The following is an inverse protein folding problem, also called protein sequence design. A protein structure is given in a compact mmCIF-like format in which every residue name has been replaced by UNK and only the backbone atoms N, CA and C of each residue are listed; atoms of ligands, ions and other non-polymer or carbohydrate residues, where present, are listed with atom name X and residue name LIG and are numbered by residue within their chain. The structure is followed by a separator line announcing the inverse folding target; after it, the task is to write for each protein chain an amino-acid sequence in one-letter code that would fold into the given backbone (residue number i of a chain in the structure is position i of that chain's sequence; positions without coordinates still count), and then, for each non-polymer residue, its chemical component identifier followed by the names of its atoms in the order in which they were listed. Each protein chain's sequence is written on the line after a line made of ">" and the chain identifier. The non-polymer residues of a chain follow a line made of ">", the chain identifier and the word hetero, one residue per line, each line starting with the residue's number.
data_IF_620094372451
#
_entry.id   IF_620094372451
#
_cell.length_a   1.000
_cell.length_b   1.000
_cell.length_c   1.000
_cell.angle_alpha   90.00
_cell.angle_beta   90.00
_cell.angle_gamma   90.00
#
_symmetry.space_group_name_H-M   'P 1'
#
loop_
_entity.id
_entity.type
_entity.pdbx_description
1 polymer ?
#
# COMPACT_ATOMS: atom_id res chain seq x y z
N UNK A 1 5.73 -23.17 -6.36
CA UNK A 1 5.45 -22.11 -4.99
C UNK A 1 4.14 -21.54 -5.53
N UNK A 2 3.13 -22.32 -4.71
CA UNK A 2 1.59 -21.58 -4.54
C UNK A 2 1.47 -20.19 -4.04
N UNK A 3 1.29 -19.05 -4.91
CA UNK A 3 0.82 -18.16 -4.97
C UNK A 3 -0.32 -18.12 -4.57
N UNK A 4 -1.49 -18.31 -3.24
CA UNK A 4 -2.83 -18.06 -4.29
C UNK A 4 -3.22 -16.00 -3.64
N UNK A 5 -3.40 -15.63 -4.20
CA UNK A 5 -3.42 -14.36 -4.73
C UNK A 5 -4.92 -14.28 -3.89
N UNK A 6 -4.49 -13.72 -2.21
CA UNK A 6 -5.78 -13.19 -1.58
C UNK A 6 -6.53 -11.87 -1.71
N UNK A 7 -7.70 -12.33 -2.37
CA UNK A 7 -7.87 -10.95 -2.91
C UNK A 7 -9.07 -10.30 -1.95
N UNK A 8 -7.86 -8.92 -1.61
CA UNK A 8 -8.09 -7.95 -0.38
C UNK A 8 -9.74 -7.92 0.33
N UNK A 9 -10.87 -8.04 -0.36
CA UNK A 9 -12.10 -7.18 -0.26
C UNK A 9 -13.11 -8.03 0.59
N UNK A 10 -12.67 -8.93 1.51
CA UNK A 10 -13.66 -9.79 2.17
C UNK A 10 -12.85 -9.49 3.15
N UNK A 11 -14.14 -9.19 5.01
CA UNK A 11 -14.18 -9.80 6.19
C UNK A 11 -13.48 -10.59 6.00
N UNK A 12 -12.16 -10.95 6.32
CA UNK A 12 -11.59 -12.11 6.52
C UNK A 12 -11.99 -12.90 7.50
N UNK A 13 -12.46 -14.40 7.72
CA UNK A 13 -12.28 -14.98 9.21
C UNK A 13 -10.71 -15.71 8.79
N UNK A 14 -10.44 -16.00 10.35
CA UNK A 14 -9.23 -16.17 10.50
C UNK A 14 -8.51 -17.33 9.26
N UNK A 15 -9.59 -17.98 9.19
CA UNK A 15 -9.19 -19.41 8.79
C UNK A 15 -8.66 -18.72 7.17
N UNK A 16 -9.08 -17.63 6.26
CA UNK A 16 -8.81 -17.51 5.11
C UNK A 16 -7.25 -17.53 5.14
N UNK A 17 -6.71 -17.57 6.27
CA UNK A 17 -5.00 -16.98 6.35
C UNK A 17 -4.41 -18.15 6.53
N UNK A 18 -4.98 -19.45 6.85
CA UNK A 18 -4.16 -20.88 7.05
C UNK A 18 -3.49 -21.33 5.92
N UNK A 19 -3.55 -20.01 5.31
CA UNK A 19 -2.09 -20.49 3.91
C UNK A 19 -0.61 -19.97 4.70
N UNK A 20 -0.98 -18.84 5.47
CA UNK A 20 -0.14 -18.60 6.36
C UNK A 20 1.19 -19.73 7.27
N UNK A 21 0.39 -20.76 7.90
CA UNK A 21 0.76 -21.85 8.60
C UNK A 21 0.99 -23.20 7.31
N UNK A 22 1.31 -22.73 6.69
CA UNK A 22 0.78 -23.93 5.46
C UNK A 22 2.01 -24.88 5.83
N UNK A 23 2.75 -26.15 6.05
CA UNK A 23 3.61 -27.26 6.19
C UNK A 23 4.62 -27.01 4.85
N UNK A 24 4.44 -26.13 3.61
CA UNK A 24 5.45 -26.02 2.61
C UNK A 24 6.42 -25.25 3.20
N UNK A 25 6.29 -24.40 4.29
CA UNK A 25 7.64 -23.81 4.64
C UNK A 25 8.28 -24.31 5.38
N UNK A 26 8.20 -25.79 5.79
CA UNK A 26 9.20 -26.75 6.63
C UNK A 26 10.21 -27.33 5.63
N UNK A 27 9.73 -27.49 4.10
CA UNK A 27 10.42 -27.70 3.53
C UNK A 27 12.00 -26.96 2.95
N UNK A 28 12.18 -26.09 3.47
CA UNK A 28 13.25 -24.89 3.16
C UNK A 28 14.14 -25.59 4.07
N UNK A 29 14.16 -25.88 5.48
CA UNK A 29 15.05 -27.16 6.17
C UNK A 29 15.36 -28.37 5.36
N UNK A 30 14.73 -29.25 4.62
CA UNK A 30 14.94 -30.22 4.29
C UNK A 30 15.42 -30.30 3.02
N UNK A 31 15.36 -28.88 2.51
CA UNK A 31 16.00 -29.02 0.66
C UNK A 31 17.23 -28.58 1.40
N UNK A 32 17.82 -27.94 2.29
CA UNK A 32 19.17 -27.56 2.81
C UNK A 32 19.66 -26.46 1.84
N UNK A 33 18.67 -25.60 1.57
CA UNK A 33 19.28 -24.25 0.94
C UNK A 33 19.73 -23.56 1.92
N UNK A 34 20.67 -22.73 1.09
CA UNK A 34 21.94 -21.64 1.88
C UNK A 34 21.73 -20.45 2.27
N UNK A 35 20.26 -20.10 1.71
CA UNK A 35 19.24 -18.53 1.79
C UNK A 35 18.31 -18.75 1.45
N UNK A 36 17.45 -17.87 2.26
CA UNK A 36 15.75 -17.56 1.72
C UNK A 36 15.80 -16.60 1.81
N UNK A 37 14.85 -16.22 0.25
CA UNK A 37 14.12 -14.50 0.42
C UNK A 37 12.79 -14.93 0.65
N UNK A 38 12.22 -14.00 1.36
CA UNK A 38 10.63 -14.17 1.97
C UNK A 38 10.10 -13.09 2.01
N UNK A 39 9.15 -13.25 1.77
CA UNK A 39 7.94 -12.03 0.80
C UNK A 39 7.35 -11.71 2.03
N UNK A 40 8.05 -11.30 3.09
CA UNK A 40 7.53 -11.25 4.69
C UNK A 40 6.48 -10.34 4.86
N UNK A 41 5.94 -9.17 4.42
CA UNK A 41 4.83 -8.31 4.20
C UNK A 41 3.94 -8.70 3.98
N UNK A 42 3.95 -9.91 2.51
CA UNK A 42 2.72 -10.28 1.90
C UNK A 42 2.45 -11.46 2.24
N UNK A 43 3.44 -12.21 3.40
CA UNK A 43 3.40 -13.75 4.21
C UNK A 43 2.50 -13.22 5.45
N UNK A 44 3.17 -12.47 6.05
CA UNK A 44 2.34 -12.17 7.44
C UNK A 44 1.54 -10.57 7.54
N UNK A 45 1.10 -10.30 6.62
CA UNK A 45 0.23 -9.70 6.53
C UNK A 45 -0.72 -9.20 7.83
N UNK A 46 -1.47 -10.00 7.53
CA UNK A 46 -2.45 -9.62 8.82
C UNK A 46 -1.96 -10.77 10.18
N UNK A 47 -0.61 -11.29 10.51
CA UNK A 47 -0.49 -11.96 11.33
C UNK A 47 0.22 -10.60 12.84
N UNK A 48 -0.23 -11.17 13.98
CA UNK A 48 0.55 -10.17 15.35
C UNK A 48 1.39 -10.25 15.31
N UNK A 49 2.54 -9.63 15.79
CA UNK A 49 3.93 -9.59 15.45
C UNK A 49 4.62 -10.98 16.18
N UNK A 50 3.67 -11.70 17.69
CA UNK A 50 4.37 -12.76 17.93
C UNK A 50 4.14 -13.84 17.44
N UNK A 51 3.22 -14.13 16.37
CA UNK A 51 2.88 -15.28 15.19
C UNK A 51 3.68 -14.93 13.95
N UNK A 52 4.19 -13.49 13.78
CA UNK A 52 5.06 -13.43 12.82
C UNK A 52 7.00 -13.68 13.17
N UNK A 53 6.94 -13.63 15.11
CA UNK A 53 7.93 -14.01 15.15
C UNK A 53 8.42 -15.58 14.33
N UNK A 54 7.41 -16.68 15.32
CA UNK A 54 6.89 -17.85 15.22
C UNK A 54 7.57 -18.38 14.23
N UNK A 55 6.60 -17.81 13.00
CA UNK A 55 7.28 -17.71 11.69
C UNK A 55 8.59 -18.01 10.94
N UNK A 56 8.60 -17.00 11.40
CA UNK A 56 11.42 -16.80 11.37
C UNK A 56 11.31 -18.07 12.13
N UNK A 57 11.01 -18.30 13.30
CA UNK A 57 11.60 -19.16 13.89
C UNK A 57 12.10 -21.00 13.32
N UNK A 58 10.79 -20.55 12.54
CA UNK A 58 10.87 -21.94 11.66
C UNK A 58 12.13 -22.60 10.91
N UNK A 59 12.66 -20.81 10.46
CA UNK A 59 14.15 -21.37 9.62
C UNK A 59 15.05 -20.75 10.58
N UNK A 60 15.15 -21.02 11.61
CA UNK A 60 16.10 -21.20 12.50
C UNK A 60 17.88 -21.67 12.19
N UNK A 61 18.77 -21.11 11.52
CA UNK A 61 19.80 -21.50 11.44
C UNK A 61 20.04 -21.51 9.87
N UNK A 62 18.74 -20.54 8.74
CA UNK A 62 19.32 -20.59 7.80
C UNK A 62 19.29 -19.23 7.65
N UNK A 63 20.20 -18.45 6.61
CA UNK A 63 20.30 -17.02 7.03
C UNK A 63 18.84 -16.52 5.78
N UNK A 64 18.27 -15.27 6.09
CA UNK A 64 17.46 -14.85 5.49
C UNK A 64 17.26 -13.18 4.97
N UNK A 65 16.60 -12.89 3.92
CA UNK A 65 16.18 -11.55 3.56
C UNK A 65 14.73 -11.27 3.39
N UNK A 66 13.79 -10.68 4.25
CA UNK A 66 13.04 -10.03 4.55
C UNK A 66 12.45 -9.44 3.14
N UNK A 67 11.63 -8.84 2.64
CA UNK A 67 10.85 -8.45 1.50
C UNK A 67 9.53 -7.41 2.05
N UNK A 68 9.46 -6.15 2.09
CA UNK A 68 8.44 -5.58 2.22
C UNK A 68 8.09 -5.39 3.91
N UNK A 69 8.60 -6.14 4.64
CA UNK A 69 8.26 -5.78 6.23
C UNK A 69 9.85 -5.59 6.75
N UNK A 70 9.51 -5.18 7.90
CA UNK A 70 10.78 -5.60 9.19
C UNK A 70 10.67 -6.34 9.99
N UNK A 71 11.55 -6.74 11.03
CA UNK A 71 11.48 -7.21 12.56
C UNK A 71 12.50 -7.05 12.82
N UNK A 72 12.37 -6.86 14.46
CA UNK A 72 13.53 -6.87 15.33
C UNK A 72 14.17 -7.58 15.82
N UNK A 73 13.95 -8.70 14.89
CA UNK A 73 15.52 -9.52 14.88
C UNK A 73 16.77 -9.69 13.71
N UNK A 74 17.83 -9.78 14.82
CA UNK A 74 19.01 -9.11 13.92
C UNK A 74 19.59 -9.93 13.03
N UNK A 75 19.37 -11.06 13.07
CA UNK A 75 19.75 -11.98 12.22
C UNK A 75 18.80 -11.78 10.77
N UNK A 76 18.00 -10.52 10.68
CA UNK A 76 17.37 -10.32 9.36
C UNK A 76 18.22 -9.35 8.20
N UNK A 77 18.00 -9.26 7.15
CA UNK A 77 18.04 -8.36 6.12
C UNK A 77 17.07 -7.95 5.87
N UNK A 78 16.63 -6.71 5.42
CA UNK A 78 15.28 -6.25 4.92
C UNK A 78 15.31 -5.40 3.79
N UNK A 79 14.82 -5.71 2.73
CA UNK A 79 14.35 -4.69 1.80
C UNK A 79 12.94 -4.21 1.75
N UNK A 80 13.12 -2.98 1.98
CA UNK A 80 11.77 -2.22 2.04
C UNK A 80 11.61 -1.49 0.82
N UNK A 81 10.43 -0.89 0.64
CA UNK A 81 10.14 -0.07 -0.72
C UNK A 81 9.73 1.16 0.81
N UNK A 82 10.66 2.50 -0.17
CA UNK A 82 10.39 3.77 0.22
C UNK A 82 9.43 4.85 -0.04
N UNK A 83 7.95 4.01 0.61
CA UNK A 83 7.16 4.89 0.53
C UNK A 83 7.11 5.87 0.80
N UNK A 84 8.20 6.58 1.59
CA UNK A 84 8.07 8.29 1.94
C UNK A 84 8.25 8.97 0.51
N UNK A 85 9.65 8.55 0.31
CA UNK A 85 10.35 9.40 -0.81
C UNK A 85 9.80 8.95 -2.13
N UNK A 86 9.01 7.62 -2.10
CA UNK A 86 8.29 7.36 -4.03
C UNK A 86 7.18 8.32 -3.96
N UNK A 87 6.24 8.70 -2.92
CA UNK A 87 4.88 9.13 -2.80
C UNK A 87 5.82 11.02 -2.84
N UNK A 88 6.91 11.30 -1.79
CA UNK A 88 7.19 13.00 -2.08
C UNK A 88 7.25 13.24 -4.02
N UNK A 89 8.23 11.99 -4.40
CA UNK A 89 8.54 12.38 -6.09
C UNK A 89 6.77 12.87 -6.52
N UNK A 90 6.30 11.59 -6.41
CA UNK A 90 4.50 11.64 -7.08
C UNK A 90 4.59 13.40 -6.83
N UNK A 91 4.19 13.41 -5.69
CA UNK A 91 3.44 14.69 -5.54
C UNK A 91 4.27 16.10 -5.89
N UNK A 92 5.76 16.06 -5.35
CA UNK A 92 6.35 17.10 -6.23
C UNK A 92 6.31 17.27 -7.36
N UNK A 93 6.55 16.44 -8.25
CA UNK A 93 6.37 16.40 -9.77
C UNK A 93 4.97 16.82 -10.28
N UNK A 94 3.91 16.73 -9.23
CA UNK A 94 2.49 17.25 -9.78
C UNK A 94 2.09 18.65 -10.23
N UNK A 95 2.78 19.01 -8.76
CA UNK A 95 3.29 20.51 -8.26
C UNK A 95 4.19 21.01 -9.11
N UNK A 96 5.35 20.41 -9.39
CA UNK A 96 6.40 21.44 -9.75
C UNK A 96 6.48 21.11 -11.64
N UNK A 97 5.91 20.15 -12.01
CA UNK A 97 6.23 19.79 -13.09
C UNK A 97 4.88 20.22 -14.22
N UNK A 98 3.18 20.08 -13.40
CA UNK A 98 2.66 20.28 -14.12
C UNK A 98 1.83 21.44 -13.34
N UNK A 99 2.38 22.45 -12.16
CA UNK A 99 1.96 23.52 -12.12
C UNK A 99 0.68 23.27 -10.91
N UNK A 100 0.40 22.21 -10.85
CA UNK A 100 -1.05 21.82 -10.01
C UNK A 100 -1.12 22.35 -8.22
N UNK A 101 -2.47 22.62 -8.12
CA UNK A 101 -2.44 23.25 -6.61
C UNK A 101 -3.50 22.65 -5.60
N UNK A 102 -4.43 22.04 -6.50
CA UNK A 102 -5.65 21.49 -5.74
C UNK A 102 -5.52 19.42 -6.17
N UNK A 103 -5.21 19.14 -5.44
CA UNK A 103 -4.73 17.82 -5.40
C UNK A 103 -5.89 17.10 -4.14
N UNK A 104 -6.68 15.95 -4.55
CA UNK A 104 -7.04 14.98 -3.59
C UNK A 104 -6.33 13.58 -3.58
N UNK A 105 -6.30 13.20 -2.09
CA UNK A 105 -5.94 11.94 -1.74
C UNK A 105 -6.72 10.93 -1.34
N UNK A 106 -6.49 9.51 -1.94
CA UNK A 106 -7.14 8.19 -1.90
C UNK A 106 -6.15 7.50 -1.10
N UNK A 107 -5.84 7.51 0.41
CA UNK A 107 -5.23 6.67 0.68
C UNK A 107 -5.92 5.75 1.61
N UNK A 108 -4.55 4.39 1.83
CA UNK A 108 -4.99 3.09 2.67
C UNK A 108 -5.38 3.07 3.75
N UNK A 109 -5.37 1.69 3.87
CA UNK A 109 -6.02 1.74 5.73
C UNK A 109 -5.09 2.29 6.71
N UNK A 110 -5.53 2.87 7.74
CA UNK A 110 -4.77 3.79 8.44
C UNK A 110 -3.98 2.61 9.74
N UNK A 111 -3.83 1.58 9.41
CA UNK A 111 -2.99 0.67 10.47
C UNK A 111 -2.43 -0.38 9.28
N UNK A 112 -2.14 0.53 8.26
CA UNK A 112 -0.60 0.05 7.22
C UNK A 112 0.35 0.48 7.10
N UNK A 113 1.11 0.58 7.57
CA UNK A 113 2.89 1.66 7.92
C UNK A 113 2.71 1.99 6.60
N UNK A 114 2.69 1.08 5.17
CA UNK A 114 3.02 1.95 3.67
C UNK A 114 1.99 3.22 3.08
N UNK A 115 0.85 2.67 4.38
CA UNK A 115 -0.13 3.61 3.92
C UNK A 115 0.06 5.27 4.47
N UNK A 116 0.50 4.72 5.65
CA UNK A 116 0.82 5.87 7.12
C UNK A 116 2.14 6.77 5.98
N UNK A 117 2.80 6.06 6.09
CA UNK A 117 4.34 6.70 5.02
C UNK A 117 4.03 7.47 4.22
N UNK A 118 2.89 6.66 2.78
CA UNK A 118 2.49 7.36 1.77
C UNK A 118 1.80 9.01 1.53
N UNK A 119 0.79 8.69 3.30
CA UNK A 119 -0.05 9.76 3.46
C UNK A 119 0.98 10.97 4.04
N UNK A 120 1.94 10.58 5.27
CA UNK A 120 2.70 11.65 5.45
C UNK A 120 3.85 12.07 4.67
N UNK A 121 4.20 11.50 3.35
CA UNK A 121 4.72 12.54 2.23
C UNK A 121 3.97 13.42 1.76
N UNK A 122 2.24 13.36 1.21
CA UNK A 122 2.00 13.89 0.88
C UNK A 122 1.74 15.35 1.41
N UNK A 123 1.19 14.83 3.17
CA UNK A 123 0.54 15.82 3.54
C UNK A 123 1.96 16.84 3.63
N UNK A 124 3.42 16.64 3.67
CA UNK A 124 4.88 16.98 4.50
C UNK A 124 4.65 17.81 2.67
N UNK A 125 4.59 17.32 1.83
CA UNK A 125 5.12 18.44 0.31
C UNK A 125 4.05 19.17 0.39
N UNK A 126 2.67 19.36 1.02
CA UNK A 126 1.44 19.69 0.58
C UNK A 126 2.14 21.23 1.41
N UNK A 127 2.25 20.70 2.77
CA UNK A 127 3.14 21.90 3.64
C UNK A 127 3.94 22.61 3.15
N UNK A 128 4.49 22.11 2.79
CA UNK A 128 6.49 22.61 1.86
C UNK A 128 6.17 23.68 1.08
N UNK A 129 4.90 23.18 0.21
CA UNK A 129 4.26 24.25 -1.00
C UNK A 129 3.48 25.35 -0.77
N UNK A 130 2.97 25.38 0.55
CA UNK A 130 1.95 26.12 1.10
C UNK A 130 0.93 25.35 0.84
N UNK A 131 0.36 24.64 0.08
CA UNK A 131 -0.77 24.14 -0.80
C UNK A 131 -2.02 23.97 0.54
N UNK A 132 -3.10 24.14 0.86
CA UNK A 132 -3.76 23.51 2.07
C UNK A 132 -4.43 22.05 1.59
N UNK A 133 -4.53 21.22 2.86
CA UNK A 133 -5.01 19.96 2.75
C UNK A 133 -6.66 20.12 3.78
N UNK A 134 -7.28 20.17 3.19
CA UNK A 134 -8.49 20.07 4.72
C UNK A 134 -9.31 18.49 4.60
N UNK A 135 -10.14 18.05 5.37
CA UNK A 135 -10.51 16.80 5.35
C UNK A 135 -11.00 15.89 4.30
N UNK A 136 -11.89 16.96 3.52
CA UNK A 136 -12.94 16.53 2.21
C UNK A 136 -11.78 16.41 1.20
N UNK A 137 -10.78 16.85 1.21
CA UNK A 137 -9.46 16.55 0.42
C UNK A 137 -8.67 15.13 0.27
N UNK A 138 -9.49 14.25 1.28
CA UNK A 138 -8.44 12.96 1.44
C UNK A 138 -10.00 12.00 1.78
N UNK A 139 -9.82 10.71 1.22
CA UNK A 139 -10.43 9.67 1.19
C UNK A 139 -9.94 8.68 2.00
N UNK A 140 -9.91 7.45 3.18
CA UNK A 140 -9.58 6.07 3.49
C UNK A 140 -10.28 5.45 2.48
N UNK A 141 -9.42 4.08 1.74
CA UNK A 141 -9.48 3.47 1.06
C UNK A 141 -8.87 2.40 1.78
N UNK A 142 -9.24 1.28 1.15
CA UNK A 142 -8.67 -0.45 1.75
C UNK A 142 -7.86 -1.33 0.52
N UNK A 143 -7.33 -0.61 -0.28
CA UNK A 143 -6.22 -1.24 -1.01
C UNK A 143 -6.87 -1.83 -2.21
N UNK A 144 -8.37 -1.89 -2.50
CA UNK A 144 -8.82 -2.43 -3.22
C UNK A 144 -9.70 -1.95 -4.32
N UNK A 145 -10.39 -2.27 -4.95
CA UNK A 145 -10.51 -1.89 -7.03
C UNK A 145 -11.99 -1.18 -6.18
N UNK A 146 -12.46 -1.76 -5.43
CA UNK A 146 -14.33 -1.43 -5.40
C UNK A 146 -14.57 -0.17 -4.24
N UNK A 147 -13.86 1.23 -4.63
CA UNK A 147 -13.88 2.17 -3.79
C UNK A 147 -14.51 3.29 -4.80
N UNK A 148 -15.62 2.78 -5.37
CA UNK A 148 -15.75 4.23 -6.52
C UNK A 148 -16.46 5.07 -5.65
N UNK A 149 -17.34 4.31 -4.49
CA UNK A 149 -18.13 5.13 -3.63
C UNK A 149 -17.19 6.07 -3.28
N UNK A 150 -16.38 5.93 -2.53
CA UNK A 150 -14.72 6.92 -1.86
C UNK A 150 -14.72 8.13 -3.31
N UNK A 151 -14.46 7.55 -4.41
CA UNK A 151 -13.92 8.43 -5.50
C UNK A 151 -14.88 9.51 -5.81
N UNK A 152 -16.12 9.35 -5.60
CA UNK A 152 -17.28 9.94 -6.10
C UNK A 152 -17.06 10.56 -5.39
N UNK A 153 -17.32 10.97 -4.10
CA UNK A 153 -17.52 11.70 -2.75
C UNK A 153 -16.35 12.48 -3.17
N UNK A 154 -15.61 11.69 -3.15
CA UNK A 154 -13.69 12.78 -3.19
C UNK A 154 -14.21 14.02 -4.34
N UNK A 155 -14.56 13.52 -5.25
CA UNK A 155 -14.67 14.23 -6.76
C UNK A 155 -15.82 15.22 -6.02
N UNK A 156 -16.85 14.76 -5.95
CA UNK A 156 -18.06 15.75 -5.11
C UNK A 156 -17.93 16.61 -4.09
N UNK A 157 -16.94 16.60 -3.70
CA UNK A 157 -16.66 17.47 -2.61
C UNK A 157 -15.59 18.36 -2.86
N UNK A 158 -14.54 18.30 -3.96
CA UNK A 158 -13.61 18.41 -4.76
C UNK A 158 -13.94 18.77 -6.47
N UNK A 159 -15.02 19.37 -6.58
CA UNK A 159 -15.30 19.78 -8.24
C UNK A 159 -14.28 20.55 -8.87
N UNK A 160 -13.19 21.30 -8.12
CA UNK A 160 -12.01 21.35 -8.77
C UNK A 160 -10.67 21.00 -8.99
N UNK A 161 -10.86 20.04 -8.38
CA UNK A 161 -9.30 19.30 -8.25
C UNK A 161 -8.84 18.57 -9.37
N UNK A 162 -7.46 18.61 -9.29
CA UNK A 162 -6.66 18.69 -10.42
C UNK A 162 -6.20 17.39 -10.85
N UNK A 163 -5.90 16.75 -9.71
CA UNK A 163 -5.52 15.01 -9.37
C UNK A 163 -5.74 14.64 -8.22
N UNK A 164 -6.10 13.40 -8.97
CA UNK A 164 -6.35 12.12 -7.87
C UNK A 164 -5.08 11.87 -7.32
N UNK A 165 -4.24 11.80 -6.39
CA UNK A 165 -3.55 10.94 -6.35
C UNK A 165 -4.00 9.41 -5.02
N UNK A 166 -3.42 8.19 -5.52
CA UNK A 166 -3.93 7.15 -4.61
C UNK A 166 -2.93 6.34 -4.15
N UNK A 167 -3.12 6.24 -3.41
CA UNK A 167 -2.01 5.22 -2.28
C UNK A 167 -1.29 3.66 -2.74
N UNK A 168 -2.19 3.49 -3.96
CA UNK A 168 -2.11 1.97 -4.81
C UNK A 168 -2.61 2.04 -6.00
N UNK A 169 -2.30 1.24 -7.10
CA UNK A 169 -2.88 0.90 -8.40
C UNK A 169 -4.11 0.31 -8.56
N UNK A 170 -4.20 -0.58 -7.36
CA UNK A 170 -5.55 -1.14 -7.34
C UNK A 170 -7.21 0.15 -7.37
N UNK A 171 -6.76 0.44 -6.36
CA UNK A 171 -7.61 1.74 -5.63
C UNK A 171 -7.41 2.70 -6.83
N UNK A 172 -6.39 2.83 -8.06
CA UNK A 172 -6.93 3.73 -9.12
C UNK A 172 -7.06 3.08 -10.02
N UNK A 173 -7.80 1.82 -10.41
CA UNK A 173 -8.76 1.38 -11.32
C UNK A 173 -10.05 2.44 -11.02
N UNK A 174 -10.09 2.17 -9.55
CA UNK A 174 -11.93 2.86 -9.10
C UNK A 174 -11.86 4.54 -9.58
N UNK A 175 -10.84 5.04 -9.44
CA UNK A 175 -10.13 6.66 -9.90
C UNK A 175 -10.49 6.47 -11.63
N UNK A 176 -10.24 5.74 -12.56
CA UNK A 176 -10.33 5.44 -14.13
C UNK A 176 -12.01 5.23 -14.25
N UNK A 177 -12.56 4.56 -13.46
CA UNK A 177 -14.10 4.39 -13.67
C UNK A 177 -15.15 5.09 -13.29
N UNK A 178 -14.53 6.14 -12.34
CA UNK A 178 -15.65 6.74 -11.99
C UNK A 178 -15.26 8.26 -12.75
N UNK A 179 -14.27 8.41 -13.14
CA UNK A 179 -13.86 9.58 -13.86
C UNK A 179 -14.23 9.41 -15.18
N UNK A 180 -13.99 8.31 -15.80
CA UNK A 180 -14.71 7.98 -17.15
C UNK A 180 -16.49 8.03 -16.98
N UNK A 181 -17.38 7.87 -15.96
CA UNK A 181 -18.37 7.90 -15.98
C UNK A 181 -19.04 9.33 -15.91
N UNK A 182 -18.03 9.98 -14.94
CA UNK A 182 -18.32 11.28 -14.99
C UNK A 182 -17.69 12.36 -16.08
N UNK A 183 -17.38 11.82 -17.37
CA UNK A 183 -16.96 12.00 -18.69
C UNK A 183 -15.54 12.95 -18.38
N UNK A 184 -14.86 12.62 -17.38
CA UNK A 184 -13.58 13.22 -17.10
C UNK A 184 -12.29 12.87 -17.94
N UNK A 185 -11.69 13.10 -18.51
CA UNK A 185 -10.43 12.96 -19.93
C UNK A 185 -9.67 13.05 -18.90
N UNK A 186 -8.72 11.79 -18.18
CA UNK A 186 -7.44 11.60 -17.26
C UNK A 186 -6.47 12.00 -18.70
N UNK A 187 -5.46 12.74 -17.71
CA UNK A 187 -4.43 12.87 -18.78
C UNK A 187 -4.70 14.59 -19.48
N UNK A 188 -6.18 15.19 -19.22
CA UNK A 188 -6.48 16.43 -19.90
C UNK A 188 -7.22 17.44 -18.53
N UNK A 189 -8.47 16.47 -17.82
CA UNK A 189 -9.53 17.30 -17.04
C UNK A 189 -9.02 16.91 -15.63
N UNK A 190 -8.07 15.79 -15.66
CA UNK A 190 -8.05 15.30 -14.06
C UNK A 190 -6.27 14.82 -14.97
N UNK A 191 -5.47 14.77 -13.57
CA UNK A 191 -4.12 13.48 -13.80
C UNK A 191 -4.30 12.59 -12.50
#
# INVERSE_FOLDING_TARGET
>A
LGTQSVRFNQKFALEDFDYQYNTVYDYAKLAKVDVLIIAYGSLCIFQKNEDKQAFLDKFAGIPYVLLEDATDDPRGIYVMVDNFGGMQKCVEHLIIEHHLKHLVYLGGPEDNQDAIERKAAFLNVMAEHHLPVTPEMMAVGDYSEFVDNLVEQLLKDNPDAEAIISANDEMTVACYRVCKAHGLRIGKDIL
#
